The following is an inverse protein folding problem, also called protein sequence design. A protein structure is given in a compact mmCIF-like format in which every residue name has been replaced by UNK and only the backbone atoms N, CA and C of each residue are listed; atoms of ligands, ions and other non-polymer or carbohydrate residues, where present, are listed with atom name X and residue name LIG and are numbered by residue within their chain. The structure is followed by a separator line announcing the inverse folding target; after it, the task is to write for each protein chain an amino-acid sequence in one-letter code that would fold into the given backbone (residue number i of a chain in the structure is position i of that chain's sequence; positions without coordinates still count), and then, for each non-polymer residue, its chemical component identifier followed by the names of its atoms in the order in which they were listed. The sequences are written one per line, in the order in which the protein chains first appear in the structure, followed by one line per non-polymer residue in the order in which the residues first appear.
data_IF_254431310771
#
_entry.id   IF_254431310771
#
_cell.length_a   1.000
_cell.length_b   1.000
_cell.length_c   1.000
_cell.angle_alpha   90.00
_cell.angle_beta   90.00
_cell.angle_gamma   90.00
#
_symmetry.space_group_name_H-M   'P 1'
#
loop_
_entity.id
_entity.type
_entity.pdbx_description
1 polymer ?
#
# COMPACT_ATOMS: atom_id res chain seq x y z
N UNK A 1 4.15 6.39 4.25
CA UNK A 1 4.15 5.71 2.62
C UNK A 1 3.19 4.39 2.73
N UNK A 2 2.32 4.53 1.39
CA UNK A 2 1.63 3.00 1.76
C UNK A 2 2.20 2.16 0.68
N UNK A 3 1.26 1.14 0.56
CA UNK A 3 1.80 -0.18 -0.21
C UNK A 3 1.95 0.41 -1.31
N UNK A 4 3.21 -0.74 -2.48
CA UNK A 4 3.47 -0.37 -3.91
C UNK A 4 2.05 -1.06 -4.68
N UNK A 5 1.99 0.03 -5.47
CA UNK A 5 1.05 0.20 -6.90
C UNK A 5 1.86 -0.64 -7.77
N UNK A 6 1.61 -1.41 -8.45
CA UNK A 6 1.83 -2.01 -9.48
C UNK A 6 0.72 -2.75 -10.37
N UNK A 7 0.63 -2.76 -11.77
CA UNK A 7 -0.03 -2.77 -12.46
C UNK A 7 -0.56 -4.67 -12.15
N UNK A 8 0.30 -5.55 -12.15
CA UNK A 8 0.11 -6.81 -12.01
C UNK A 8 -0.17 -7.37 -10.23
N UNK A 9 -0.41 -6.20 -9.65
CA UNK A 9 -0.60 -6.78 -8.58
C UNK A 9 -1.77 -7.80 -7.83
N UNK A 10 -2.78 -7.84 -9.06
CA UNK A 10 -3.77 -8.42 -9.03
C UNK A 10 -3.06 -10.06 -9.27
N UNK A 11 -2.40 -10.35 -10.28
CA UNK A 11 -2.26 -11.34 -10.45
C UNK A 11 -0.97 -11.91 -9.51
N UNK A 12 -0.42 -11.51 -8.77
CA UNK A 12 -0.01 -11.46 -7.61
C UNK A 12 -0.32 -12.67 -6.31
N UNK A 13 0.60 -13.79 -6.24
CA UNK A 13 0.19 -14.33 -4.57
C UNK A 13 -0.39 -13.38 -3.92
N UNK A 14 -1.31 -13.75 -2.99
CA UNK A 14 -2.03 -13.21 -2.06
C UNK A 14 -1.38 -12.52 -0.72
N UNK A 15 -0.19 -13.83 -0.40
CA UNK A 15 0.60 -13.76 0.28
C UNK A 15 1.38 -11.68 0.57
N UNK A 16 2.08 -11.42 -0.72
CA UNK A 16 2.49 -10.26 -1.33
C UNK A 16 1.98 -9.12 -0.90
N UNK A 17 0.44 -8.96 -0.56
CA UNK A 17 -0.75 -8.49 -0.79
C UNK A 17 -1.10 -7.62 0.50
N UNK A 18 -1.51 -6.37 0.68
CA UNK A 18 -1.52 -6.01 2.15
C UNK A 18 -3.52 -6.04 2.22
N UNK A 19 -3.72 -6.68 3.16
CA UNK A 19 -5.00 -6.72 3.89
C UNK A 19 -5.45 -5.33 4.07
N UNK A 20 -5.09 -4.29 4.39
CA UNK A 20 -5.77 -2.93 4.36
C UNK A 20 -5.54 -1.84 3.02
N UNK A 21 -4.66 -1.61 2.78
CA UNK A 21 -4.90 -0.82 1.49
C UNK A 21 -4.43 -1.78 -0.07
N UNK A 22 -4.78 -3.12 -0.20
CA UNK A 22 -5.08 -3.65 -1.48
C UNK A 22 -4.24 -3.87 -1.87
N UNK A 23 -2.66 -3.19 -1.94
CA UNK A 23 -1.39 -3.06 -2.67
C UNK A 23 -0.40 -3.79 -1.69
N UNK A 24 0.65 -3.95 -3.20
CA UNK A 24 1.86 -4.84 -2.72
C UNK A 24 2.51 -4.41 -1.07
N UNK A 25 2.77 -5.19 0.02
CA UNK A 25 3.56 -4.97 0.58
C UNK A 25 4.69 -4.05 0.75
N UNK A 26 4.44 -2.93 1.60
CA UNK A 26 5.67 -2.10 1.39
C UNK A 26 6.07 -2.38 3.12
N UNK A 27 7.66 -2.34 3.35
CA UNK A 27 7.99 -2.56 5.07
C UNK A 27 7.16 -3.37 5.64
N UNK A 28 6.98 -5.12 5.03
CA UNK A 28 5.89 -5.58 5.71
C UNK A 28 6.33 -5.73 7.65
N UNK A 29 5.26 -5.33 8.00
CA UNK A 29 4.92 -6.00 9.57
C UNK A 29 4.02 -7.35 9.65
N UNK A 30 4.36 -8.38 10.53
CA UNK A 30 3.65 -9.88 11.11
C UNK A 30 3.21 -9.22 12.51
N UNK A 31 1.88 -9.36 12.35
CA UNK A 31 1.19 -9.72 13.79
C UNK A 31 1.69 -10.98 14.50
N UNK A 32 2.27 -10.56 15.84
CA UNK A 32 2.93 -12.09 16.62
C UNK A 32 1.84 -13.22 16.63
N UNK A 33 0.85 -13.21 17.10
CA UNK A 33 -0.17 -13.72 17.19
C UNK A 33 -0.69 -14.84 16.55
N UNK A 34 -0.82 -14.14 15.39
CA UNK A 34 -1.41 -14.98 13.98
C UNK A 34 -0.66 -15.13 12.39
N UNK A 35 0.61 -14.62 12.46
CA UNK A 35 1.29 -14.82 11.48
C UNK A 35 0.86 -14.38 9.84
N UNK A 36 -0.07 -13.20 10.25
CA UNK A 36 -0.50 -12.40 9.22
C UNK A 36 0.18 -11.36 8.85
N UNK A 37 0.22 -10.59 7.77
CA UNK A 37 1.48 -9.53 7.24
C UNK A 37 0.39 -8.37 6.79
N UNK A 38 1.09 -7.15 7.19
CA UNK A 38 0.31 -5.72 6.68
C UNK A 38 1.96 -4.31 6.62
N UNK A 39 1.87 -3.60 5.63
CA UNK A 39 2.37 -2.35 5.66
C UNK A 39 3.05 -2.11 7.01
N UNK A 40 3.67 -1.67 7.40
CA UNK A 40 4.18 -0.69 8.29
C UNK A 40 3.07 0.73 8.35
N UNK A 41 3.02 1.26 7.49
CA UNK A 41 2.47 2.50 7.45
C UNK A 41 1.10 2.28 7.68
N UNK A 42 0.39 1.20 7.26
CA UNK A 42 -0.98 0.77 7.39
C UNK A 42 -0.95 0.06 9.21
N UNK A 43 -0.32 -0.62 9.51
CA UNK A 43 -0.54 -0.65 11.02
C UNK A 43 -0.03 0.10 11.91
N UNK A 44 0.76 1.39 11.29
CA UNK A 44 0.94 2.79 12.46
C UNK A 44 0.24 3.72 12.11
N UNK A 45 -0.62 4.07 10.60
CA UNK A 45 -2.09 4.08 10.57
C UNK A 45 -3.42 3.95 11.96
N UNK A 46 -3.34 2.84 12.15
CA UNK A 46 -4.31 2.16 13.20
C UNK A 46 -3.85 3.24 14.65
N UNK A 47 -4.66 3.41 15.23
CA UNK A 47 -3.98 4.18 16.73
C UNK A 47 -4.62 3.34 17.62
N UNK A 48 -5.52 2.40 17.63
CA UNK A 48 -5.66 1.28 18.80
C UNK A 48 -4.51 0.48 19.68
N UNK A 49 -4.80 0.36 20.36
CA UNK A 49 -3.63 -0.44 21.70
C UNK A 49 -3.77 -1.63 21.13
N UNK A 50 -4.67 -2.36 20.65
CA UNK A 50 -5.18 -3.71 20.24
C UNK A 50 -5.78 -3.78 19.08
N UNK A 51 -4.36 -4.09 17.85
CA UNK A 51 -5.07 -4.11 16.35
C UNK A 51 -6.12 -6.16 16.51
N UNK A 52 -7.09 -5.26 15.67
CA UNK A 52 -7.51 -7.02 14.88
C UNK A 52 -7.13 -6.87 14.03
N UNK A 53 -6.63 -8.32 13.47
CA UNK A 53 -6.15 -8.57 12.05
C UNK A 53 -7.35 -8.79 11.07
N UNK A 54 -7.23 -8.03 10.30
CA UNK A 54 -8.53 -7.86 8.68
C UNK A 54 -8.69 -9.19 8.33
N UNK A 55 -7.77 -10.19 8.28
CA UNK A 55 -7.94 -11.68 7.85
C UNK A 55 -8.42 -12.58 8.74
N UNK A 56 -8.19 -12.56 10.23
CA UNK A 56 -8.48 -13.71 11.09
C UNK A 56 -9.17 -13.41 11.77
N UNK A 57 -9.59 -11.79 12.29
CA UNK A 57 -10.26 -11.10 13.41
C UNK A 57 -9.21 -11.62 14.74
N UNK A 58 -8.15 -12.32 14.75
CA UNK A 58 -7.15 -12.08 16.13
C UNK A 58 -6.51 -10.96 16.40
N UNK A 59 -6.85 -10.84 18.03
CA UNK A 59 -6.54 -9.45 18.12
C UNK A 59 -5.48 -9.49 19.21
N UNK A 60 -4.29 -9.18 18.40
CA UNK A 60 -2.79 -8.38 18.42
C UNK A 60 -2.68 -7.19 19.38
N UNK A 61 -1.64 -7.11 20.98
CA UNK A 61 -1.19 -5.79 20.91
C UNK A 61 -0.23 -5.21 19.97
N UNK A 62 -0.18 -3.49 20.32
CA UNK A 62 0.47 -2.92 19.51
C UNK A 62 1.95 -3.28 19.64
N UNK A 63 2.18 -3.51 20.47
CA UNK A 63 4.21 -3.63 20.46
C UNK A 63 4.17 -5.36 20.71
N UNK A 64 3.22 -6.25 19.96
CA UNK A 64 3.42 -7.79 19.63
C UNK A 64 3.35 -7.96 18.16
N UNK A 65 5.01 -6.96 17.50
CA UNK A 65 4.74 -6.97 15.99
C UNK A 65 6.43 -7.35 16.20
N UNK A 66 6.23 -8.32 14.98
CA UNK A 66 7.64 -8.44 14.02
C UNK A 66 7.88 -7.61 12.77
N UNK A 67 9.19 -6.92 12.62
CA UNK A 67 9.45 -6.83 11.11
C UNK A 67 10.19 -7.53 10.36
N UNK A 68 9.25 -8.43 9.57
CA UNK A 68 9.74 -9.60 9.16
C UNK A 68 10.42 -9.82 7.94
N UNK A 69 11.67 -9.52 8.36
CA UNK A 69 12.95 -8.71 7.32
C UNK A 69 13.24 -10.37 6.56
N UNK A 70 12.58 -11.29 6.74
CA UNK A 70 12.62 -12.82 5.89
C UNK A 70 12.06 -12.49 5.15
N UNK A 71 10.60 -12.55 4.69
CA UNK A 71 9.68 -12.62 4.01
C UNK A 71 10.06 -11.27 3.13
N UNK A 72 10.64 -9.91 4.13
CA UNK A 72 10.56 -8.82 3.20
C UNK A 72 11.87 -9.01 2.38
N UNK A 73 13.42 -9.75 2.20
CA UNK A 73 13.86 -10.48 1.42
C UNK A 73 13.30 -11.33 0.35
N UNK A 74 12.77 -12.20 0.73
CA UNK A 74 11.53 -12.98 -0.42
C UNK A 74 11.11 -12.27 -1.66
N UNK A 75 10.59 -11.09 -1.17
CA UNK A 75 9.75 -9.93 -1.93
C UNK A 75 10.59 -9.16 -3.07
N UNK A 76 11.79 -9.41 -2.50
CA UNK A 76 12.64 -8.72 -3.41
C UNK A 76 12.82 -9.12 -5.44
N UNK A 77 12.49 -10.27 -5.55
CA UNK A 77 12.72 -10.84 -6.63
C UNK A 77 11.25 -11.45 -7.41
N UNK A 78 10.28 -11.05 -6.65
CA UNK A 78 8.76 -11.04 -7.07
C UNK A 78 8.90 -9.90 -8.45
N UNK A 79 8.12 -10.40 -9.71
CA UNK A 79 8.23 -9.30 -10.83
C UNK A 79 7.49 -8.51 -10.59
N UNK A 80 7.11 -7.57 -10.92
CA UNK A 80 6.42 -6.11 -11.04
C UNK A 80 6.36 -5.28 -12.17
N UNK A 81 5.32 -4.80 -12.29
CA UNK A 81 4.92 -3.94 -13.75
C UNK A 81 4.51 -2.60 -13.34
N UNK A 82 5.19 -1.91 -13.75
CA UNK A 82 5.36 -0.41 -13.50
C UNK A 82 3.67 0.43 -13.56
N UNK A 83 3.02 1.24 -12.44
CA UNK A 83 1.33 1.33 -12.88
C UNK A 83 2.02 3.07 -13.74
N UNK A 84 2.98 3.27 -14.07
CA UNK A 84 3.06 4.47 -14.58
C UNK A 84 3.61 4.93 -16.08
N UNK A 85 4.50 3.45 -16.47
CA UNK A 85 4.93 3.47 -18.11
C UNK A 85 4.93 2.00 -18.70
N UNK A 86 5.45 1.06 -18.96
CA UNK A 86 5.67 0.52 -19.88
C UNK A 86 6.68 -0.59 -18.83
N UNK A 87 7.73 -0.24 -17.94
CA UNK A 87 8.39 -0.38 -17.44
C UNK A 87 8.17 -2.23 -16.57
N UNK A 88 8.73 -3.25 -17.34
CA UNK A 88 8.72 -4.51 -15.79
C UNK A 88 10.09 -4.77 -15.35
N UNK A 89 9.97 -5.29 -13.93
CA UNK A 89 11.41 -5.91 -13.59
C UNK A 89 10.57 -6.54 -12.40
N UNK A 90 11.79 -6.64 -11.21
CA UNK A 90 11.80 -7.30 -10.14
C UNK A 90 11.55 -5.97 -8.99
N UNK A 91 10.87 -6.12 -7.93
CA UNK A 91 10.76 -5.34 -7.05
C UNK A 91 11.77 -4.50 -6.19
N UNK A 92 13.26 -5.31 -5.91
CA UNK A 92 14.40 -4.56 -5.70
C UNK A 92 14.43 -3.53 -6.69
N UNK A 93 14.22 -3.70 -7.83
CA UNK A 93 14.78 -2.52 -8.85
C UNK A 93 13.69 -1.27 -8.87
N UNK A 94 12.38 -1.69 -8.58
CA UNK A 94 11.94 -0.43 -8.59
C UNK A 94 11.39 0.96 -7.94
N UNK A 95 12.33 1.05 -7.00
CA UNK A 95 12.20 2.04 -6.60
C UNK A 95 13.13 2.62 -7.55
N UNK A 96 14.74 2.40 -7.26
CA UNK A 96 15.52 3.20 -8.61
C UNK A 96 14.47 3.20 -9.68
N UNK A 97 13.85 2.72 -10.22
CA UNK A 97 13.21 2.81 -11.64
C UNK A 97 12.23 4.09 -11.31
N UNK A 98 11.53 4.10 -10.68
CA UNK A 98 10.20 5.49 -9.56
C UNK A 98 11.32 6.56 -9.64
N UNK A 99 12.27 6.46 -8.90
CA UNK A 99 13.55 7.77 -8.83
C UNK A 99 14.05 8.28 -9.94
N UNK A 100 14.42 7.61 -11.31
CA UNK A 100 14.77 7.56 -12.36
C UNK A 100 13.54 8.39 -13.22
N UNK A 101 12.59 7.51 -13.72
CA UNK A 101 11.46 7.82 -14.89
C UNK A 101 10.37 8.41 -14.13
N UNK A 102 10.15 8.16 -13.00
CA UNK A 102 8.92 9.23 -12.27
C UNK A 102 8.99 10.43 -11.54
N UNK A 103 10.38 10.62 -11.48
CA UNK A 103 10.79 11.84 -10.62
C UNK A 103 10.07 13.11 -10.49
N UNK A 104 8.92 13.57 -11.77
CA UNK A 104 8.21 14.46 -11.73
C UNK A 104 6.74 13.92 -11.91
N UNK A 105 5.87 13.63 -11.44
CA UNK A 105 4.56 12.94 -11.75
C UNK A 105 3.93 14.46 -11.11
N UNK A 106 2.19 14.22 -11.81
CA UNK A 106 0.95 15.02 -11.23
C UNK A 106 0.19 14.22 -10.85
N UNK A 107 -0.11 14.72 -9.92
CA UNK A 107 -1.44 14.11 -9.04
C UNK A 107 -2.73 14.44 -10.25
N UNK A 108 -3.40 12.71 -10.72
CA UNK A 108 -4.64 13.16 -11.49
C UNK A 108 -5.40 13.41 -10.85
N UNK A 109 -5.95 13.54 -9.71
CA UNK A 109 -6.77 14.14 -9.20
C UNK A 109 -6.67 15.84 -9.13
N UNK A 110 -5.94 16.36 -8.64
CA UNK A 110 -5.02 17.52 -8.42
C UNK A 110 -4.48 18.34 -9.19
N UNK A 111 -3.51 18.12 -10.11
CA UNK A 111 -2.62 18.44 -10.90
C UNK A 111 -1.36 19.20 -10.36
N UNK A 112 -1.39 18.75 -8.98
CA UNK A 112 0.07 18.82 -8.45
C UNK A 112 1.31 18.45 -8.76
N UNK A 113 2.06 19.03 -8.81
CA UNK A 113 3.54 17.70 -9.14
C UNK A 113 4.14 17.61 -7.65
N UNK A 114 4.90 16.39 -7.97
CA UNK A 114 5.34 15.66 -7.38
C UNK A 114 6.76 15.55 -7.58
N UNK A 115 7.60 15.67 -6.95
CA UNK A 115 9.27 14.91 -7.29
C UNK A 115 9.63 13.46 -7.22
N UNK A 116 8.19 12.58 -6.63
CA UNK A 116 8.41 11.33 -6.26
C UNK A 116 6.83 10.64 -6.56
N UNK A 117 7.22 9.49 -6.70
CA UNK A 117 5.89 8.28 -6.45
C UNK A 117 5.24 8.17 -5.16
N UNK A 118 5.90 7.95 -4.40
CA UNK A 118 5.78 8.00 -2.99
C UNK A 118 4.75 9.15 -2.52
N UNK A 119 5.41 10.49 -2.34
CA UNK A 119 4.88 11.77 -2.21
C UNK A 119 3.40 12.37 -2.55
N UNK A 120 3.51 11.82 -3.79
CA UNK A 120 2.19 11.85 -4.99
C UNK A 120 1.14 10.58 -4.24
N UNK A 121 1.64 9.69 -3.42
CA UNK A 121 0.34 8.41 -3.46
C UNK A 121 0.48 8.74 -1.76
N UNK A 122 0.83 9.06 -1.40
CA UNK A 122 0.68 9.85 0.45
C UNK A 122 -0.29 11.25 0.34
N UNK A 123 -0.41 11.96 -0.67
CA UNK A 123 -1.05 13.22 -1.18
C UNK A 123 -2.10 12.53 -1.56
N UNK A 124 -2.12 11.56 -2.68
CA UNK A 124 -3.59 10.84 -3.26
C UNK A 124 -4.12 10.65 -2.22
N UNK A 125 -3.91 10.31 -0.45
CA UNK A 125 -4.66 9.34 -0.10
C UNK A 125 -5.47 9.98 1.63
N UNK A 126 -4.22 11.56 1.86
CA UNK A 126 -4.73 12.21 3.25
C UNK A 126 -4.57 13.57 3.00
N UNK A 127 -4.24 14.15 1.49
CA UNK A 127 -4.13 15.39 1.41
C UNK A 127 -5.17 15.97 0.35
N UNK A 128 -5.22 14.81 -0.64
CA UNK A 128 -5.69 15.59 -2.16
C UNK A 128 -7.34 15.79 -1.88
N UNK A 129 -7.43 17.31 -2.23
CA UNK A 129 -8.57 18.01 -1.52
C UNK A 129 -9.59 17.64 -2.72
N UNK A 130 -8.90 16.88 -3.80
CA UNK A 130 -9.90 16.91 -4.55
C UNK A 130 -10.07 15.09 -5.38
N UNK A 131 -9.65 14.53 -4.28
CA UNK A 131 -9.51 12.98 -3.83
C UNK A 131 -10.81 12.58 -3.88
N UNK A 132 -11.46 11.58 -5.06
CA UNK A 132 -12.75 11.07 -5.14
C UNK A 132 -12.77 10.10 -3.95
N UNK A 133 -13.44 10.06 -2.90
CA UNK A 133 -13.60 9.36 -1.59
C UNK A 133 -14.93 8.35 -2.03
N UNK A 134 -14.93 7.15 -1.96
CA UNK A 134 -16.34 6.58 -2.30
C UNK A 134 -17.22 6.69 -0.72
N UNK A 135 -18.86 7.19 -1.46
CA UNK A 135 -19.19 7.58 -0.43
C UNK A 135 -20.04 5.92 0.75
N UNK A 136 -19.67 6.80 1.97
CA UNK A 136 -19.75 5.97 3.01
C UNK A 136 -21.53 5.44 3.36
N UNK A 137 -21.92 5.90 2.34
CA UNK A 137 -23.55 5.69 2.35
C UNK A 137 -23.86 4.88 0.89
N UNK A 138 -22.80 4.42 0.31
CA UNK A 138 -22.61 3.24 -0.89
C UNK A 138 -23.21 2.25 -0.36
N UNK A 139 -23.02 1.67 0.74
CA UNK A 139 -23.06 0.54 1.49
C UNK A 139 -24.61 0.61 2.05
N UNK A 140 -25.57 1.54 2.01
CA UNK A 140 -27.07 1.58 1.87
C UNK A 140 -27.83 1.81 1.02
N UNK A 141 -26.51 2.25 -0.11
CA UNK A 141 -28.11 2.14 -1.47
C UNK A 141 -28.25 3.47 -2.62
N UNK A 142 -26.85 4.24 -1.69
CA UNK A 142 -26.83 5.75 -2.78
C UNK A 142 -25.90 5.70 -3.74
N UNK A 143 -26.45 6.05 -5.32
CA UNK A 143 -26.10 5.84 -6.25
C UNK A 143 -24.75 6.79 -6.63
N UNK A 144 -24.83 7.97 -5.82
CA UNK A 144 -24.08 9.34 -6.21
C UNK A 144 -22.67 9.00 -5.68
N UNK A 145 -21.72 9.09 -6.70
CA UNK A 145 -19.84 9.73 -6.40
C UNK A 145 -20.05 11.15 -6.68
N UNK A 146 -19.02 11.69 -5.17
CA UNK A 146 -18.75 12.60 -4.70
C UNK A 146 -16.98 12.95 -5.15
#
# INVERSE_FOLDING_TARGET
MVGIDAKNKHILDRKYICPICTLILRDPVQLSKCGHRQCQSCFEAQHEITIKCQQCQSETSRTEILLDRGFQNDMKLIHIDCSFCEWTGILNNYQKHLDEHHSNLKCEYCGKEFNSVNKCNEHKISECEKQIVDCVLKYFGCNEQV
#
